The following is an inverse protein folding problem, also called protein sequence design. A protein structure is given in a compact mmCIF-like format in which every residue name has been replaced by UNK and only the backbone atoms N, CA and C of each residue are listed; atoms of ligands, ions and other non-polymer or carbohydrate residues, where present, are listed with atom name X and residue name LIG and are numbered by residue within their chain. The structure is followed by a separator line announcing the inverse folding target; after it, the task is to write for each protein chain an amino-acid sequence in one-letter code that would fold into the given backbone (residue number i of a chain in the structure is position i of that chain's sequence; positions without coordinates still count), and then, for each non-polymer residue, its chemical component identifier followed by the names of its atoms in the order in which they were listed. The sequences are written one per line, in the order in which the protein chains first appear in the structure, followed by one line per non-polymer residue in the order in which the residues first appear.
data_IF_817517014339
#
_entry.id   IF_817517014339
#
_cell.length_a   1.000
_cell.length_b   1.000
_cell.length_c   1.000
_cell.angle_alpha   90.00
_cell.angle_beta   90.00
_cell.angle_gamma   90.00
#
_symmetry.space_group_name_H-M   'P 1'
#
loop_
_entity.id
_entity.type
_entity.pdbx_description
1 polymer ?
#
# COMPACT_ATOMS: atom_id res chain seq x y z
N UNK A 1 37.72 14.99 37.43
CA UNK A 1 38.06 16.56 37.80
C UNK A 1 36.92 17.21 37.03
N UNK A 2 36.01 18.09 37.57
CA UNK A 2 36.37 19.41 37.69
C UNK A 2 35.47 20.11 36.62
N UNK A 3 34.88 20.95 36.34
CA UNK A 3 34.71 22.09 37.16
C UNK A 3 33.21 22.46 36.99
N UNK A 4 32.44 22.52 37.68
CA UNK A 4 30.95 23.50 37.86
C UNK A 4 31.54 24.68 37.80
N UNK A 5 30.36 25.95 37.03
CA UNK A 5 30.71 27.67 37.31
C UNK A 5 28.97 27.98 37.11
N UNK A 6 28.69 28.13 38.21
CA UNK A 6 27.46 28.63 38.99
C UNK A 6 28.31 30.05 39.23
N UNK A 7 26.77 31.26 38.96
CA UNK A 7 26.59 32.65 39.03
C UNK A 7 25.17 33.13 38.89
N UNK A 8 24.42 32.99 39.37
CA UNK A 8 23.97 34.13 40.92
C UNK A 8 24.17 35.56 40.15
N UNK A 9 22.80 35.78 40.20
CA UNK A 9 22.21 36.95 41.05
C UNK A 9 22.42 38.53 39.89
N UNK A 10 21.36 39.26 39.79
CA UNK A 10 20.91 40.45 40.23
C UNK A 10 19.70 40.77 40.89
N UNK A 11 19.17 41.14 41.58
CA UNK A 11 17.62 42.42 41.12
C UNK A 11 18.14 43.26 41.71
N UNK A 12 17.17 44.11 40.97
CA UNK A 12 17.21 45.89 41.34
C UNK A 12 15.85 46.28 40.84
N UNK A 13 14.62 46.40 42.03
CA UNK A 13 14.58 47.49 42.38
C UNK A 13 13.95 48.80 41.81
N UNK A 14 12.72 48.81 42.19
CA UNK A 14 11.23 50.10 41.45
C UNK A 14 11.56 51.18 42.38
N UNK A 15 11.26 51.82 41.40
CA UNK A 15 10.12 53.22 42.41
C UNK A 15 9.36 53.51 42.32
N UNK A 16 8.13 53.53 42.91
CA UNK A 16 7.11 54.16 42.94
C UNK A 16 7.23 55.82 42.73
N UNK A 17 6.75 56.76 42.17
CA UNK A 17 5.70 57.90 42.43
C UNK A 17 5.22 58.84 41.41
N UNK A 18 4.04 59.07 41.31
CA UNK A 18 2.64 59.75 41.35
C UNK A 18 2.50 60.84 40.52
N UNK A 19 1.41 60.73 40.71
CA UNK A 19 0.57 62.46 40.71
C UNK A 19 -0.62 62.74 39.53
N UNK A 20 -1.79 62.95 40.23
CA UNK A 20 -2.75 62.87 39.27
C UNK A 20 -2.74 63.69 38.29
N UNK A 21 -3.72 63.78 37.48
CA UNK A 21 -4.42 64.78 36.54
C UNK A 21 -5.52 64.41 35.52
N UNK A 22 -6.55 64.56 35.87
CA UNK A 22 -7.98 63.98 35.00
C UNK A 22 -7.70 65.12 33.98
N UNK A 23 -7.91 64.43 32.99
CA UNK A 23 -8.71 65.14 31.73
C UNK A 23 -9.56 63.80 30.99
N UNK A 24 -10.48 64.30 30.85
CA UNK A 24 -11.82 63.87 30.24
C UNK A 24 -11.16 62.95 28.43
N UNK A 25 -11.26 61.54 28.88
CA UNK A 25 -11.19 61.28 27.24
C UNK A 25 -12.34 60.89 26.80
N UNK A 26 -12.77 60.95 25.84
CA UNK A 26 -13.87 60.33 24.39
C UNK A 26 -13.74 58.78 24.25
N UNK A 27 -14.42 57.81 24.86
CA UNK A 27 -14.32 56.88 24.37
C UNK A 27 -14.63 56.73 23.00
N UNK A 28 -14.07 56.35 22.17
CA UNK A 28 -14.55 56.53 20.61
C UNK A 28 -14.43 55.03 20.35
N UNK A 29 -15.52 54.38 20.29
CA UNK A 29 -15.99 53.03 20.12
C UNK A 29 -15.44 52.29 19.18
N UNK A 30 -14.19 51.97 18.75
CA UNK A 30 -13.50 51.58 17.25
C UNK A 30 -14.53 49.83 17.14
N UNK A 31 -15.58 50.11 16.61
CA UNK A 31 -15.99 48.50 15.80
C UNK A 31 -15.43 47.60 15.04
N UNK A 32 -14.36 47.26 15.79
CA UNK A 32 -13.72 46.33 14.44
C UNK A 32 -14.88 44.89 13.82
N UNK A 33 -15.11 45.36 12.87
CA UNK A 33 -15.73 44.33 12.09
C UNK A 33 -14.94 43.22 11.63
N UNK A 34 -14.69 42.02 12.47
CA UNK A 34 -14.53 40.97 12.01
C UNK A 34 -15.15 40.58 10.76
N UNK A 35 -14.09 40.51 9.44
CA UNK A 35 -14.90 39.61 8.25
C UNK A 35 -14.27 38.10 8.52
N UNK A 36 -15.42 37.12 8.76
CA UNK A 36 -15.28 36.04 8.73
C UNK A 36 -14.56 35.76 7.19
N UNK A 37 -13.34 35.46 6.65
CA UNK A 37 -13.10 34.66 5.57
C UNK A 37 -13.48 33.32 6.02
N UNK A 38 -14.56 32.99 4.79
CA UNK A 38 -15.10 31.91 4.59
C UNK A 38 -13.76 31.51 3.83
N UNK A 39 -12.88 30.37 4.59
CA UNK A 39 -12.12 29.56 3.47
C UNK A 39 -12.86 28.55 2.49
N UNK A 40 -12.58 28.62 1.49
CA UNK A 40 -13.17 27.66 0.30
C UNK A 40 -13.06 26.05 1.13
N UNK A 41 -13.74 25.37 1.07
CA UNK A 41 -13.41 24.33 1.28
C UNK A 41 -12.16 23.62 0.27
N UNK A 42 -11.37 23.45 1.38
CA UNK A 42 -10.30 22.35 -0.17
C UNK A 42 -10.69 21.26 -0.95
N UNK A 43 -10.09 21.39 -2.40
CA UNK A 43 -10.24 20.75 -2.99
C UNK A 43 -10.37 18.80 -2.59
N UNK A 44 -11.66 17.94 -2.32
CA UNK A 44 -11.58 16.68 -2.06
C UNK A 44 -10.49 16.20 -2.46
N UNK A 45 -9.46 15.63 -2.40
CA UNK A 45 -8.39 14.20 -2.53
C UNK A 45 -8.93 13.09 -3.10
N UNK A 46 -9.15 13.38 -4.63
CA UNK A 46 -9.75 11.91 -4.90
C UNK A 46 -8.81 10.71 -4.82
N UNK A 47 -9.66 9.73 -4.50
CA UNK A 47 -9.08 8.45 -3.84
C UNK A 47 -8.68 7.83 -4.64
N UNK A 48 -7.00 7.83 -5.12
CA UNK A 48 -6.76 6.89 -6.18
C UNK A 48 -7.22 5.35 -6.31
N UNK A 49 -7.69 4.71 -5.39
CA UNK A 49 -8.43 3.59 -5.37
C UNK A 49 -9.34 3.42 -6.11
N UNK A 50 -10.57 4.83 -6.23
CA UNK A 50 -11.55 4.44 -6.27
C UNK A 50 -11.56 4.73 -8.09
N UNK A 51 -10.19 4.78 -8.82
CA UNK A 51 -9.53 4.88 -9.84
C UNK A 51 -9.56 3.89 -11.35
N UNK A 52 -9.71 2.39 -10.28
CA UNK A 52 -9.75 1.38 -11.29
C UNK A 52 -10.62 1.47 -12.70
N UNK A 53 -10.50 0.93 -13.31
CA UNK A 53 -11.59 0.66 -14.62
C UNK A 53 -12.43 -0.84 -14.22
N UNK A 54 -11.80 -1.68 -13.61
CA UNK A 54 -12.45 -2.58 -13.43
C UNK A 54 -13.12 -2.59 -11.75
N UNK A 55 -13.79 -3.17 -11.87
CA UNK A 55 -14.97 -3.30 -9.71
C UNK A 55 -14.09 -4.11 -9.15
N UNK A 56 -13.20 -3.42 -8.11
CA UNK A 56 -12.52 -4.15 -7.67
C UNK A 56 -12.73 -3.73 -5.97
N UNK A 57 -13.92 -3.67 -5.32
CA UNK A 57 -14.96 -3.53 -4.47
C UNK A 57 -14.55 -4.78 -3.39
N UNK A 58 -14.20 -5.94 -4.36
CA UNK A 58 -14.38 -7.27 -3.50
C UNK A 58 -12.55 -7.26 -3.02
N UNK A 59 -12.13 -7.37 -3.83
CA UNK A 59 -10.43 -7.11 -3.81
C UNK A 59 -9.95 -5.97 -2.16
N UNK A 60 -10.82 -4.51 -2.50
CA UNK A 60 -10.50 -3.67 -1.67
C UNK A 60 -10.70 -3.66 -0.35
N UNK A 61 -11.98 -5.02 -0.18
CA UNK A 61 -12.81 -5.52 1.24
C UNK A 61 -11.75 -6.60 2.21
N UNK A 62 -11.16 -7.53 1.05
CA UNK A 62 -9.89 -7.95 1.97
C UNK A 62 -8.99 -7.47 1.92
N UNK A 63 -8.71 -6.43 1.24
CA UNK A 63 -7.30 -5.68 1.67
C UNK A 63 -7.75 -4.66 2.84
N UNK A 64 -8.76 -4.57 3.53
CA UNK A 64 -9.23 -3.70 4.37
C UNK A 64 -9.63 -5.09 5.88
N UNK A 65 -9.10 -5.95 5.35
CA UNK A 65 -9.29 -7.08 6.58
C UNK A 65 -7.50 -7.44 7.22
N UNK A 66 -7.39 -8.28 8.38
CA UNK A 66 -5.96 -8.83 8.72
C UNK A 66 -5.07 -9.93 7.83
N UNK A 67 -4.56 -9.48 7.47
CA UNK A 67 -3.77 -10.54 6.35
C UNK A 67 -2.71 -11.36 7.08
N UNK A 68 -2.86 -12.78 6.75
CA UNK A 68 -2.40 -14.28 7.21
C UNK A 68 -0.65 -13.96 7.45
N UNK A 69 -0.13 -14.01 8.17
CA UNK A 69 1.81 -13.48 7.83
C UNK A 69 2.23 -15.22 7.48
N UNK A 70 2.88 -15.38 6.19
CA UNK A 70 3.07 -16.43 5.48
C UNK A 70 4.75 -15.97 4.91
N UNK A 71 5.65 -16.92 4.90
CA UNK A 71 6.98 -16.92 4.72
C UNK A 71 6.76 -17.50 3.09
N UNK A 72 6.84 -16.55 2.38
CA UNK A 72 7.58 -17.17 0.44
C UNK A 72 8.49 -17.94 0.19
N UNK A 73 8.56 -18.92 -0.75
CA UNK A 73 9.61 -19.93 -0.46
C UNK A 73 11.04 -19.11 -1.57
N UNK A 74 12.26 -20.00 -1.71
CA UNK A 74 12.96 -19.60 -2.50
C UNK A 74 13.01 -20.17 -3.75
N UNK A 75 12.19 -21.26 -3.66
CA UNK A 75 11.95 -22.18 -4.32
C UNK A 75 10.12 -22.87 -4.93
N UNK A 76 10.04 -23.31 -6.16
CA UNK A 76 9.24 -24.10 -5.96
C UNK A 76 8.81 -25.08 -4.97
N UNK A 77 9.94 -25.92 -4.82
CA UNK A 77 9.67 -27.50 -3.62
C UNK A 77 9.61 -26.29 -2.41
N UNK A 78 8.59 -27.32 -1.72
CA UNK A 78 8.51 -26.31 -0.26
C UNK A 78 7.87 -25.21 -0.46
N UNK A 79 7.27 -24.77 -1.47
CA UNK A 79 6.36 -23.35 -1.83
C UNK A 79 5.14 -23.14 -0.35
N UNK A 80 4.98 -22.63 0.47
CA UNK A 80 4.00 -22.82 0.96
C UNK A 80 2.48 -22.29 0.09
N UNK A 81 1.53 -23.09 0.44
CA UNK A 81 -0.11 -22.86 -0.44
C UNK A 81 -0.67 -21.52 0.33
N UNK A 82 -1.31 -21.17 -0.56
CA UNK A 82 -2.09 -19.80 -0.62
C UNK A 82 -3.67 -20.01 -1.02
N UNK A 83 -4.49 -19.60 -0.45
CA UNK A 83 -5.94 -20.00 -1.06
C UNK A 83 -6.87 -18.64 -1.15
N UNK A 84 -7.66 -19.39 -2.79
CA UNK A 84 -8.44 -17.61 -2.72
C UNK A 84 -8.95 -17.26 -2.15
N UNK A 85 -9.39 -16.02 -1.82
CA UNK A 85 -10.40 -14.82 -1.07
C UNK A 85 -10.09 -15.27 0.18
N UNK A 86 -8.63 -15.05 0.38
CA UNK A 86 -7.45 -14.87 1.61
C UNK A 86 -6.51 -13.67 1.28
N UNK A 87 -6.70 -13.26 2.28
CA UNK A 87 -5.48 -11.64 2.25
C UNK A 87 -4.28 -12.73 3.42
N UNK A 88 -2.76 -13.17 2.51
CA UNK A 88 -1.94 -12.58 2.70
C UNK A 88 -0.92 -11.18 3.26
N UNK A 89 0.59 -12.21 3.93
CA UNK A 89 1.32 -10.66 4.12
C UNK A 89 2.60 -11.61 4.26
N UNK A 90 2.86 -11.82 2.75
CA UNK A 90 4.24 -12.64 2.64
C UNK A 90 5.69 -11.88 3.30
N UNK A 91 6.26 -12.65 3.42
CA UNK A 91 7.74 -12.48 3.32
C UNK A 91 8.83 -12.93 2.34
N UNK A 92 9.46 -11.91 1.54
CA UNK A 92 9.69 -11.88 0.52
C UNK A 92 11.62 -12.68 0.81
N UNK A 93 12.23 -12.97 -0.17
CA UNK A 93 13.70 -13.04 -0.27
C UNK A 93 14.03 -12.09 -1.11
N UNK A 94 16.01 -11.97 -0.75
CA UNK A 94 16.41 -11.35 -1.46
C UNK A 94 16.91 -11.92 -3.06
N UNK A 95 16.17 -11.34 -4.39
CA UNK A 95 15.99 -11.70 -5.15
C UNK A 95 17.05 -13.09 -5.93
N UNK A 96 18.86 -13.03 -5.37
CA UNK A 96 19.28 -13.68 -5.52
C UNK A 96 19.68 -14.82 -4.80
N UNK A 97 18.48 -14.62 -4.22
CA UNK A 97 18.44 -16.51 -3.35
C UNK A 97 17.01 -17.03 -3.66
N UNK A 98 17.04 -16.72 -4.85
CA UNK A 98 15.60 -17.08 -5.46
C UNK A 98 15.38 -17.44 -6.82
N UNK A 99 15.24 -19.07 -6.68
CA UNK A 99 15.33 -19.65 -7.62
C UNK A 99 13.87 -20.08 -8.79
N UNK A 100 13.08 -19.03 -9.62
CA UNK A 100 11.71 -19.46 -10.18
C UNK A 100 11.34 -20.46 -10.69
N UNK A 101 10.44 -20.76 -10.73
CA UNK A 101 10.00 -22.69 -10.83
C UNK A 101 10.19 -22.20 -12.98
N UNK A 102 9.63 -21.18 -13.36
CA UNK A 102 10.01 -20.56 -14.63
C UNK A 102 11.01 -19.34 -15.10
N UNK A 103 11.39 -18.94 -16.15
CA UNK A 103 12.03 -18.01 -16.42
C UNK A 103 10.91 -16.34 -16.60
N UNK A 104 10.90 -15.61 -15.35
CA UNK A 104 10.19 -14.39 -15.63
C UNK A 104 9.96 -13.81 -17.16
N UNK A 105 8.16 -13.64 -17.04
CA UNK A 105 8.07 -13.65 -18.08
C UNK A 105 7.83 -12.33 -18.99
N UNK A 106 8.74 -11.16 -17.88
CA UNK A 106 8.15 -9.81 -18.16
C UNK A 106 9.50 -9.86 -19.13
N UNK A 107 9.20 -8.54 -19.84
CA UNK A 107 9.98 -8.01 -21.22
C UNK A 107 11.26 -7.71 -20.70
N UNK A 108 11.85 -7.03 -19.89
CA UNK A 108 12.89 -6.51 -19.06
C UNK A 108 13.04 -7.29 -17.63
N UNK A 109 14.46 -7.91 -17.72
CA UNK A 109 14.65 -8.48 -16.51
C UNK A 109 14.35 -7.59 -15.58
N UNK A 110 13.80 -7.92 -14.01
CA UNK A 110 14.18 -7.28 -12.99
C UNK A 110 15.15 -7.25 -12.43
N UNK A 111 15.96 -5.63 -11.95
CA UNK A 111 16.93 -5.46 -11.37
C UNK A 111 17.90 -6.72 -10.59
N UNK A 112 18.77 -7.25 -10.52
CA UNK A 112 19.56 -7.89 -9.81
C UNK A 112 18.83 -8.11 -8.08
N UNK A 113 18.98 -6.27 -7.71
CA UNK A 113 18.52 -5.96 -6.70
C UNK A 113 17.07 -6.30 -6.08
N UNK A 114 16.65 -6.80 -5.09
CA UNK A 114 14.97 -6.29 -4.89
C UNK A 114 14.40 -7.74 -4.10
N UNK A 115 13.21 -8.22 -4.00
CA UNK A 115 12.86 -9.06 -3.34
C UNK A 115 12.02 -9.72 -4.41
N UNK A 116 12.27 -10.81 -4.24
CA UNK A 116 11.46 -11.84 -4.82
C UNK A 116 10.78 -13.44 -3.57
N UNK A 117 10.32 -14.16 -4.44
CA UNK A 117 9.45 -15.21 -3.52
C UNK A 117 8.64 -16.08 -4.68
N UNK A 118 8.19 -17.47 -3.93
CA UNK A 118 7.06 -18.19 -4.39
C UNK A 118 6.20 -18.80 -3.27
N UNK A 119 4.55 -18.99 -3.90
CA UNK A 119 3.95 -19.88 -3.18
C UNK A 119 3.14 -20.38 -4.29
N UNK A 120 2.48 -21.48 -3.77
CA UNK A 120 1.68 -22.71 -4.78
C UNK A 120 0.63 -21.85 -4.33
N UNK A 121 -0.63 -22.39 -5.49
CA UNK A 121 -1.94 -21.75 -5.74
C UNK A 121 -2.67 -23.40 -6.14
N UNK A 122 -4.58 -23.62 -5.52
CA UNK A 122 -4.67 -24.25 -6.56
C UNK A 122 -5.95 -23.80 -6.00
N UNK A 123 -6.69 -24.03 -7.43
CA UNK A 123 -7.97 -23.45 -7.35
C UNK A 123 -9.35 -24.70 -7.73
N UNK A 124 -10.38 -24.81 -7.07
CA UNK A 124 -11.48 -25.97 -7.15
C UNK A 124 -12.30 -25.65 -8.72
N UNK A 125 -12.18 -24.83 -8.81
CA UNK A 125 -12.79 -24.68 -10.54
C UNK A 125 -12.02 -23.77 -11.78
N UNK A 126 -11.81 -23.75 -12.61
CA UNK A 126 -11.50 -23.59 -14.07
C UNK A 126 -12.42 -22.23 -14.19
N UNK A 127 -11.31 -20.97 -14.14
CA UNK A 127 -12.31 -19.74 -14.37
C UNK A 127 -11.17 -18.18 -14.32
N UNK A 128 -11.95 -17.54 -14.46
CA UNK A 128 -10.61 -15.80 -14.64
C UNK A 128 -10.29 -15.42 -13.20
N UNK A 129 -9.33 -15.94 -13.07
CA UNK A 129 -9.27 -15.10 -11.59
C UNK A 129 -8.40 -13.93 -11.27
N UNK A 130 -8.30 -13.22 -10.32
CA UNK A 130 -7.36 -12.05 -10.44
C UNK A 130 -6.14 -11.93 -9.14
N UNK A 131 -5.23 -11.36 -8.75
CA UNK A 131 -4.25 -11.79 -8.04
C UNK A 131 -3.86 -10.24 -7.81
N UNK A 132 -4.29 -9.59 -6.71
CA UNK A 132 -4.19 -8.48 -6.19
C UNK A 132 -2.88 -8.78 -5.31
N UNK A 133 -2.42 -7.17 -5.27
CA UNK A 133 -1.05 -6.95 -4.80
C UNK A 133 -1.11 -5.39 -4.35
N UNK A 134 -0.53 -4.97 -2.82
CA UNK A 134 -0.43 -3.97 -2.49
C UNK A 134 0.93 -3.36 -2.97
N UNK A 135 1.61 -3.63 -4.04
CA UNK A 135 3.12 -3.07 -5.07
C UNK A 135 2.95 -3.66 -6.24
N UNK A 136 3.88 -2.52 -7.21
CA UNK A 136 4.12 -2.51 -8.45
C UNK A 136 5.13 -3.68 -8.85
N UNK A 137 5.15 -5.08 -8.46
CA UNK A 137 6.14 -6.27 -8.80
C UNK A 137 5.56 -6.78 -9.97
N UNK A 138 6.34 -7.80 -10.09
CA UNK A 138 5.73 -8.66 -11.34
C UNK A 138 5.65 -9.68 -10.77
N UNK A 139 4.89 -10.44 -11.26
CA UNK A 139 4.18 -12.14 -11.11
C UNK A 139 4.00 -12.69 -12.49
N UNK A 140 4.03 -13.85 -12.57
CA UNK A 140 3.94 -14.81 -13.25
C UNK A 140 2.84 -16.19 -12.35
N UNK A 141 2.41 -16.70 -13.07
CA UNK A 141 1.22 -18.31 -12.50
C UNK A 141 1.86 -18.76 -13.44
N UNK A 142 2.65 -20.13 -12.69
CA UNK A 142 3.47 -21.43 -13.58
C UNK A 142 2.33 -22.81 -13.46
N UNK A 143 2.29 -23.01 -14.33
CA UNK A 143 1.87 -24.47 -14.68
C UNK A 143 2.72 -25.40 -14.98
N UNK A 144 3.18 -26.66 -14.57
CA UNK A 144 4.16 -27.45 -14.92
C UNK A 144 5.22 -27.20 -15.44
N UNK A 145 5.55 -25.73 -15.05
CA UNK A 145 6.91 -26.03 -15.32
C UNK A 145 6.81 -24.39 -16.56
N UNK A 146 5.48 -24.16 -16.90
CA UNK A 146 4.85 -23.14 -18.25
C UNK A 146 4.67 -21.92 -17.60
N UNK A 147 4.95 -20.98 -17.78
CA UNK A 147 3.69 -19.34 -17.79
C UNK A 147 2.60 -19.56 -18.08
N UNK A 148 1.69 -19.12 -17.22
CA UNK A 148 0.48 -18.82 -17.68
C UNK A 148 0.48 -17.38 -18.18
N UNK A 149 -0.24 -17.21 -19.34
CA UNK A 149 -0.41 -15.48 -19.68
C UNK A 149 -1.13 -14.48 -19.29
N UNK A 150 -1.22 -13.82 -18.97
CA UNK A 150 -1.78 -12.58 -18.46
C UNK A 150 -2.61 -12.38 -19.37
N UNK A 151 -4.50 -12.28 -18.94
CA UNK A 151 -5.54 -11.61 -19.62
C UNK A 151 -5.55 -10.53 -19.86
N UNK A 152 -5.59 -9.78 -18.20
CA UNK A 152 -5.54 -8.77 -18.65
C UNK A 152 -4.46 -7.82 -17.17
N UNK A 153 -4.44 -6.86 -16.93
CA UNK A 153 -3.75 -6.05 -15.62
C UNK A 153 -4.35 -4.87 -15.37
N UNK A 154 -4.02 -4.18 -14.11
CA UNK A 154 -4.69 -3.18 -13.86
C UNK A 154 -3.56 -2.72 -12.65
N UNK A 155 -3.45 -1.29 -12.52
CA UNK A 155 -2.46 -0.81 -11.56
C UNK A 155 -2.94 0.79 -11.83
N UNK A 156 -2.65 1.25 -10.13
CA UNK A 156 -3.08 2.67 -9.65
C UNK A 156 -1.87 3.14 -8.68
N UNK A 157 -1.25 4.61 -9.35
CA UNK A 157 -0.26 4.88 -8.19
C UNK A 157 -1.11 5.86 -7.12
N UNK A 158 -0.36 5.25 -6.36
CA UNK A 158 -0.82 6.25 -4.85
C UNK A 158 -1.86 5.18 -3.80
N UNK A 159 -2.66 3.75 -5.11
CA UNK A 159 -3.18 2.92 -3.78
C UNK A 159 -2.17 1.80 -3.07
N UNK A 160 -2.54 1.26 -2.30
CA UNK A 160 -1.91 0.18 -1.96
C UNK A 160 -3.02 -0.87 -1.64
N UNK A 161 -4.10 -0.89 -1.43
CA UNK A 161 -4.98 -1.68 -1.06
C UNK A 161 -6.45 -2.02 -2.03
N UNK A 162 -6.12 -3.08 -3.50
CA UNK A 162 -5.04 -3.16 -4.06
C UNK A 162 -4.56 -2.03 -4.86
N UNK A 163 -2.83 -2.25 -4.90
CA UNK A 163 -2.13 -1.57 -5.83
C UNK A 163 -2.11 -1.67 -7.12
N UNK A 164 -1.91 -2.95 -7.53
CA UNK A 164 -1.96 -3.45 -8.48
C UNK A 164 -3.17 -5.56 -8.98
N UNK A 165 -3.92 -5.53 -10.17
CA UNK A 165 -4.70 -6.43 -9.92
C UNK A 165 -4.09 -7.19 -11.79
N UNK A 166 -4.02 -8.41 -11.68
CA UNK A 166 -3.56 -9.29 -12.57
C UNK A 166 -4.12 -9.97 -12.73
N UNK A 167 -5.20 -10.35 -14.38
CA UNK A 167 -6.16 -11.54 -14.39
C UNK A 167 -5.07 -12.56 -14.81
N UNK A 168 -5.59 -13.79 -14.33
CA UNK A 168 -5.17 -15.11 -15.30
C UNK A 168 -6.49 -15.98 -15.45
N UNK A 169 -6.63 -16.59 -16.55
CA UNK A 169 -7.42 -17.75 -16.73
C UNK A 169 -6.85 -19.32 -16.33
N UNK A 170 -7.14 -19.48 -14.92
CA UNK A 170 -6.69 -20.71 -14.27
C UNK A 170 -7.49 -22.28 -14.39
N UNK A 171 -6.42 -23.05 -14.82
CA UNK A 171 -7.28 -24.70 -14.73
C UNK A 171 -7.93 -24.66 -13.31
N UNK A 172 -8.97 -25.80 -13.06
CA UNK A 172 -9.33 -26.34 -11.72
C UNK A 172 -8.24 -27.30 -11.45
N UNK A 173 -8.12 -27.69 -10.44
CA UNK A 173 -7.25 -28.96 -9.65
C UNK A 173 -6.08 -29.28 -10.11
N UNK A 174 -4.99 -28.38 -10.75
CA UNK A 174 -3.94 -28.17 -11.24
C UNK A 174 -3.08 -27.44 -9.93
N UNK A 175 -1.77 -27.98 -9.69
CA UNK A 175 -0.72 -27.30 -8.59
C UNK A 175 -0.71 -26.06 -9.37
N UNK A 176 0.04 -24.80 -8.99
CA UNK A 176 -0.03 -23.54 -9.61
C UNK A 176 1.33 -22.74 -8.65
N UNK A 177 2.12 -22.40 -9.29
CA UNK A 177 3.12 -21.59 -8.19
C UNK A 177 3.21 -19.89 -9.20
N UNK A 178 2.61 -19.41 -7.88
CA UNK A 178 2.83 -17.96 -8.41
C UNK A 178 4.48 -17.57 -7.78
N UNK A 179 5.05 -16.78 -8.60
CA UNK A 179 6.28 -16.70 -8.48
C UNK A 179 6.32 -14.90 -8.70
N UNK A 180 6.86 -14.17 -7.80
CA UNK A 180 7.08 -12.50 -7.64
C UNK A 180 8.47 -11.92 -7.62
N UNK A 181 8.29 -11.13 -8.58
CA UNK A 181 9.68 -10.59 -9.12
C UNK A 181 9.90 -9.04 -8.79
N UNK A 182 11.27 -8.73 -8.54
CA UNK A 182 11.01 -6.79 -8.73
C UNK A 182 10.64 -6.49 -7.43
N UNK A 183 10.01 -7.02 -6.23
CA UNK A 183 10.18 -6.59 -4.67
C UNK A 183 10.67 -5.00 -4.37
N UNK A 184 10.19 -3.79 -3.80
CA UNK A 184 11.38 -2.79 -3.93
C UNK A 184 11.59 -2.73 -2.35
N UNK A 185 10.52 -3.96 -1.42
CA UNK A 185 10.03 -3.97 -0.31
C UNK A 185 10.06 -5.84 0.33
N UNK A 186 10.59 -6.17 1.33
CA UNK A 186 11.18 -7.49 1.34
C UNK A 186 9.43 -7.67 2.22
N UNK A 187 8.17 -7.00 2.07
CA UNK A 187 7.08 -7.79 2.42
C UNK A 187 5.64 -7.58 1.16
N UNK A 188 5.15 -8.20 0.91
CA UNK A 188 4.38 -8.55 -0.23
C UNK A 188 2.82 -8.79 0.63
N UNK A 189 1.77 -7.63 0.64
CA UNK A 189 0.30 -7.85 0.55
C UNK A 189 -0.60 -8.74 -0.40
N UNK A 190 -0.81 -9.76 -0.56
CA UNK A 190 -1.37 -10.75 -1.77
C UNK A 190 -2.91 -11.14 -1.47
N UNK A 191 -3.75 -10.81 -2.41
CA UNK A 191 -5.31 -11.81 -2.48
C UNK A 191 -5.51 -12.80 -3.96
N UNK A 192 -5.94 -13.54 -3.81
CA UNK A 192 -6.39 -13.94 -4.99
C UNK A 192 -8.20 -13.93 -5.05
N UNK A 193 -8.58 -13.54 -5.80
CA UNK A 193 -10.03 -13.69 -6.02
C UNK A 193 -10.64 -14.42 -7.38
N UNK A 194 -12.00 -14.88 -7.19
CA UNK A 194 -12.96 -15.28 -8.44
C UNK A 194 -12.75 -13.75 -8.98
N UNK A 195 -12.42 -13.38 -10.52
CA UNK A 195 -13.22 -12.17 -11.07
C UNK A 195 -14.59 -12.64 -11.32
N UNK A 196 -15.69 -11.36 -11.17
CA UNK A 196 -16.78 -11.19 -11.05
C UNK A 196 -17.30 -12.02 -12.71
N UNK A 197 -18.39 -12.78 -12.92
CA UNK A 197 -18.79 -12.81 -14.34
C UNK A 197 -19.05 -12.08 -14.72
N UNK A 198 -18.56 -11.75 -16.20
CA UNK A 198 -18.72 -10.56 -16.69
C UNK A 198 -20.13 -10.51 -16.97
N UNK A 199 -20.92 -9.51 -16.92
CA UNK A 199 -22.28 -8.60 -17.20
C UNK A 199 -22.56 -8.89 -18.83
N UNK A 200 -23.62 -10.15 -18.79
CA UNK A 200 -24.42 -10.21 -19.57
C UNK A 200 -24.53 -8.99 -20.47
N UNK A 201 -24.18 -8.99 -21.88
CA UNK A 201 -24.61 -7.79 -22.88
C UNK A 201 -25.83 -7.81 -22.52
N UNK A 202 -26.56 -6.13 -22.26
CA UNK A 202 -27.79 -6.18 -22.43
C UNK A 202 -28.26 -6.31 -23.90
#
# INVERSE_FOLDING_TARGET
MIGSHDLRGLRERLPMSGSAGGRWLLLLALSAAATAVLADPAPEAVDPCATFNSDVRHERALFAGQAQPLAAAKAAAGAPAVTPEHLYQLQLHQRAEVTFAAPPAQRHPPPAAGYAGLVTLEVNAAGLYRVALNQALWIDVVAKGVSIQSSDFEGRRGCAAPHKIVEFMLPANTPLTLQFSGGITPTLTLAVTRAPAAAAPH
#
